data_IF_031246484524
#
_entry.id   IF_031246484524
#
_cell.length_a   1.000
_cell.length_b   1.000
_cell.length_c   1.000
_cell.angle_alpha   90.00
_cell.angle_beta   90.00
_cell.angle_gamma   90.00
#
_symmetry.space_group_name_H-M   'P 1'
#
loop_
_entity.id
_entity.type
_entity.pdbx_description
1 polymer ?
#
# COMPACT_ATOMS: atom_id res chain seq x y z
N UNK A 1 -47.36 -4.62 21.74
CA UNK A 1 -45.40 -3.36 21.71
C UNK A 1 -44.78 -3.98 21.04
N UNK A 2 -44.02 -5.74 21.51
CA UNK A 2 -43.05 -6.09 20.92
C UNK A 2 -43.35 -5.86 19.01
N UNK A 3 -44.09 -5.99 18.25
CA UNK A 3 -44.14 -5.56 16.38
C UNK A 3 -43.48 -3.94 16.61
N UNK A 4 -43.89 -3.22 17.38
CA UNK A 4 -42.98 -2.03 17.21
C UNK A 4 -41.56 -1.64 17.28
N UNK A 5 -41.24 -2.73 17.94
CA UNK A 5 -39.68 -2.47 18.50
C UNK A 5 -38.88 -3.21 17.43
N UNK A 6 -39.29 -4.03 17.18
CA UNK A 6 -38.87 -4.92 15.62
C UNK A 6 -38.50 -4.28 14.52
N UNK A 7 -39.52 -3.39 14.07
CA UNK A 7 -39.64 -2.09 12.76
C UNK A 7 -38.51 -1.24 13.18
N UNK A 8 -38.48 -0.55 14.17
CA UNK A 8 -37.75 0.56 14.51
C UNK A 8 -36.39 0.26 14.66
N UNK A 9 -35.86 -1.13 15.03
CA UNK A 9 -33.90 -1.64 14.29
C UNK A 9 -34.00 -1.86 13.28
N UNK A 10 -34.93 -2.15 12.77
CA UNK A 10 -34.68 -2.69 10.85
C UNK A 10 -34.87 -1.36 10.10
N UNK A 11 -35.63 -0.34 10.51
CA UNK A 11 -35.51 1.17 9.59
C UNK A 11 -33.75 1.83 10.19
N UNK A 12 -33.59 1.43 11.37
CA UNK A 12 -32.19 1.76 12.08
C UNK A 12 -30.57 1.46 11.09
N UNK A 13 -30.96 -0.33 11.04
CA UNK A 13 -29.84 -0.84 10.55
C UNK A 13 -29.84 -0.28 8.63
N UNK A 14 -30.98 -0.05 8.59
CA UNK A 14 -31.00 0.05 6.78
C UNK A 14 -30.80 1.76 6.90
N UNK A 15 -31.11 2.61 7.39
CA UNK A 15 -30.24 3.86 7.51
C UNK A 15 -29.10 3.99 7.37
N UNK A 16 -28.43 3.37 8.34
CA UNK A 16 -26.80 2.84 8.30
C UNK A 16 -26.20 2.47 7.44
N UNK A 17 -26.73 1.54 6.62
CA UNK A 17 -26.30 1.13 5.26
C UNK A 17 -26.86 1.75 4.11
N UNK A 18 -27.31 2.78 3.99
CA UNK A 18 -27.56 4.19 3.28
C UNK A 18 -26.64 4.96 3.38
N UNK A 19 -26.58 5.29 4.40
CA UNK A 19 -25.73 6.56 4.80
C UNK A 19 -23.96 5.94 4.23
N UNK A 20 -23.54 4.47 4.31
CA UNK A 20 -22.15 4.18 4.01
C UNK A 20 -22.65 4.11 1.97
N UNK A 21 -23.45 3.58 1.85
CA UNK A 21 -23.60 3.93 -0.14
C UNK A 21 -23.48 5.09 -0.27
N UNK A 22 -23.62 5.91 0.43
CA UNK A 22 -23.64 7.31 -0.44
C UNK A 22 -22.26 7.99 -0.64
N UNK A 23 -21.55 7.24 0.09
CA UNK A 23 -19.93 7.63 -0.06
C UNK A 23 -19.42 6.88 -1.00
N UNK A 24 -19.76 6.08 -1.42
CA UNK A 24 -19.34 5.06 -2.64
C UNK A 24 -20.02 5.36 -4.21
N UNK A 25 -20.66 5.93 -4.11
CA UNK A 25 -21.77 6.40 -5.69
C UNK A 25 -21.27 7.83 -6.30
N UNK A 26 -20.60 8.19 -5.50
CA UNK A 26 -19.81 10.14 -5.92
C UNK A 26 -18.56 9.58 -6.94
N UNK A 27 -17.49 8.67 -6.35
CA UNK A 27 -16.55 8.41 -7.42
C UNK A 27 -16.04 8.10 -8.54
N UNK A 28 -17.46 7.74 -9.62
CA UNK A 28 -17.27 7.54 -10.68
C UNK A 28 -18.08 8.58 -11.70
N UNK A 29 -18.22 10.26 -11.00
CA UNK A 29 -18.24 10.85 -11.78
C UNK A 29 -17.03 12.36 -11.64
N UNK A 30 -16.50 11.87 -10.86
CA UNK A 30 -15.03 13.50 -10.76
C UNK A 30 -13.71 13.16 -11.65
N UNK A 31 -13.69 13.88 -12.04
CA UNK A 31 -12.02 13.91 -12.61
C UNK A 31 -11.03 13.72 -12.21
N UNK A 32 -10.01 13.20 -12.40
CA UNK A 32 -8.80 12.80 -11.91
C UNK A 32 -8.30 14.01 -11.30
N UNK A 33 -8.07 15.17 -12.01
CA UNK A 33 -7.66 16.08 -10.96
C UNK A 33 -8.34 16.82 -10.04
N UNK A 34 -9.94 16.35 -9.38
CA UNK A 34 -10.66 16.85 -8.50
C UNK A 34 -10.04 16.06 -7.67
N UNK A 35 -10.16 14.73 -7.93
CA UNK A 35 -9.52 13.39 -6.59
C UNK A 35 -8.29 13.20 -6.03
N UNK A 36 -7.18 13.47 -7.52
CA UNK A 36 -5.66 14.49 -6.44
C UNK A 36 -5.86 15.49 -5.55
N UNK A 37 -6.65 16.45 -5.73
CA UNK A 37 -6.73 17.59 -5.02
C UNK A 37 -7.29 17.45 -3.84
N UNK A 38 -8.16 16.52 -3.72
CA UNK A 38 -8.74 15.82 -2.66
C UNK A 38 -7.49 15.17 -1.80
N UNK A 39 -6.82 14.23 -2.18
CA UNK A 39 -6.09 13.25 -1.83
C UNK A 39 -4.98 13.84 -1.22
N UNK A 40 -4.49 15.35 -1.99
CA UNK A 40 -3.43 16.28 -1.40
C UNK A 40 -4.11 16.95 -0.39
N UNK A 41 -5.06 17.47 -0.33
CA UNK A 41 -5.77 18.00 1.10
C UNK A 41 -6.04 17.15 1.80
N UNK A 42 -6.43 15.75 1.81
CA UNK A 42 -7.16 14.64 2.66
C UNK A 42 -5.22 14.41 3.59
N UNK A 43 -4.26 14.31 2.52
CA UNK A 43 -2.88 14.11 3.15
C UNK A 43 -2.71 15.50 3.84
N UNK A 44 -2.58 16.69 3.71
CA UNK A 44 -2.10 17.98 4.30
C UNK A 44 -3.07 17.84 5.75
N UNK A 45 -4.38 17.08 5.54
CA UNK A 45 -4.78 17.22 7.18
C UNK A 45 -4.40 16.24 8.28
N UNK A 46 -3.42 15.71 7.26
CA UNK A 46 -2.99 14.28 8.24
C UNK A 46 -4.03 13.34 8.14
N UNK A 47 -5.13 12.76 7.20
CA UNK A 47 -5.82 12.06 7.02
C UNK A 47 -5.12 10.83 5.86
N UNK A 48 -4.26 10.49 6.33
CA UNK A 48 -3.24 10.09 5.47
C UNK A 48 -3.67 8.30 4.93
N UNK A 49 -4.67 7.79 5.97
CA UNK A 49 -5.93 6.73 5.12
C UNK A 49 -6.56 6.83 3.96
N UNK A 50 -7.54 8.01 4.51
CA UNK A 50 -8.27 8.76 3.16
C UNK A 50 -7.73 9.35 2.43
N UNK A 51 -6.46 9.85 2.34
CA UNK A 51 -5.53 9.93 1.38
C UNK A 51 -4.94 8.93 0.43
N UNK A 52 -4.50 7.56 1.14
CA UNK A 52 -4.23 6.72 0.22
C UNK A 52 -5.38 6.13 -0.46
N UNK A 53 -6.87 5.89 0.00
CA UNK A 53 -8.06 5.31 -0.38
C UNK A 53 -8.48 6.71 -1.81
N UNK A 54 -8.47 7.72 -1.88
CA UNK A 54 -8.56 8.51 -3.19
C UNK A 54 -7.14 8.49 -3.84
N UNK A 55 -6.18 8.66 -3.87
CA UNK A 55 -4.87 8.21 -4.55
C UNK A 55 -5.40 6.84 -5.55
N UNK A 56 -6.07 5.62 -4.67
CA UNK A 56 -5.71 3.89 -5.28
C UNK A 56 -7.18 4.48 -6.11
N UNK A 57 -8.36 5.40 -5.78
CA UNK A 57 -9.50 5.77 -6.48
C UNK A 57 -8.87 6.80 -7.55
N UNK A 58 -7.95 7.43 -7.98
CA UNK A 58 -7.28 7.73 -9.05
C UNK A 58 -6.99 6.75 -10.22
N UNK A 59 -5.72 5.90 -9.43
CA UNK A 59 -5.15 4.69 -10.25
C UNK A 59 -6.32 4.03 -10.45
N UNK A 60 -7.66 3.94 -10.15
CA UNK A 60 -8.73 3.31 -10.93
C UNK A 60 -9.38 3.75 -11.63
N UNK A 61 -9.45 5.22 -12.15
CA UNK A 61 -9.38 5.80 -13.10
C UNK A 61 -8.30 5.85 -14.34
N UNK A 62 -7.15 5.87 -13.69
CA UNK A 62 -6.38 6.86 -14.49
C UNK A 62 -4.84 5.27 -13.88
N UNK A 63 -4.34 4.67 -14.53
CA UNK A 63 -3.28 3.86 -13.75
C UNK A 63 -2.32 4.26 -13.90
N UNK A 64 -2.01 4.96 -14.87
CA UNK A 64 -0.79 5.74 -15.70
C UNK A 64 -0.48 7.60 -14.36
N UNK A 65 -1.39 7.83 -13.77
CA UNK A 65 -0.83 8.55 -12.58
C UNK A 65 0.00 8.78 -11.83
N UNK A 66 0.89 9.63 -12.32
CA UNK A 66 2.18 9.78 -11.91
C UNK A 66 2.13 9.87 -10.13
N UNK A 67 1.33 11.02 -10.07
CA UNK A 67 1.42 11.72 -8.62
C UNK A 67 1.03 10.64 -7.86
N UNK A 68 -0.13 10.09 -8.46
CA UNK A 68 -0.85 8.87 -7.52
C UNK A 68 0.01 7.31 -7.14
N UNK A 69 0.46 7.00 -8.25
CA UNK A 69 1.61 5.81 -8.61
C UNK A 69 2.88 6.32 -7.27
N UNK A 70 3.48 7.80 -7.64
CA UNK A 70 4.18 8.47 -6.84
C UNK A 70 4.32 8.43 -5.14
N UNK A 71 3.08 9.11 -5.28
CA UNK A 71 2.66 8.54 -3.57
C UNK A 71 2.75 7.66 -3.25
N UNK A 72 1.84 6.61 -3.64
CA UNK A 72 1.11 5.29 -3.35
C UNK A 72 2.70 4.38 -2.90
N UNK A 73 3.66 4.41 -3.65
CA UNK A 73 4.63 3.93 -3.97
C UNK A 73 5.81 4.51 -2.80
N UNK A 74 5.61 5.35 -2.06
CA UNK A 74 6.46 6.18 -0.84
C UNK A 74 5.69 5.58 0.12
N UNK A 75 3.82 5.95 0.08
CA UNK A 75 3.06 5.21 1.42
C UNK A 75 3.59 3.69 1.37
N UNK A 76 3.54 2.67 0.67
CA UNK A 76 3.88 1.49 1.03
C UNK A 76 5.35 1.01 1.11
N UNK A 77 6.23 2.06 0.98
CA UNK A 77 7.36 1.85 1.38
C UNK A 77 7.46 2.09 2.59
N UNK A 78 7.23 2.88 3.29
CA UNK A 78 7.26 3.78 4.54
C UNK A 78 6.45 3.00 5.48
N UNK A 79 5.31 2.22 5.05
CA UNK A 79 4.54 1.32 5.80
C UNK A 79 5.25 -0.07 6.03
N UNK A 80 6.10 -0.55 4.83
CA UNK A 80 6.88 -1.82 4.79
C UNK A 80 8.31 -1.50 5.64
N UNK A 81 8.76 -0.01 5.64
CA UNK A 81 9.84 0.28 6.44
C UNK A 81 9.92 0.63 8.36
N UNK A 82 8.40 0.82 8.31
CA UNK A 82 8.23 0.61 10.00
C UNK A 82 8.15 -0.61 10.31
N UNK A 83 7.43 -1.10 9.58
CA UNK A 83 6.85 -3.21 9.92
C UNK A 83 8.22 -3.90 10.05
N UNK A 84 9.19 -3.31 9.04
CA UNK A 84 10.45 -4.32 9.15
C UNK A 84 11.02 -3.77 10.54
N UNK A 85 11.68 -2.44 10.60
CA UNK A 85 11.95 -2.02 11.72
C UNK A 85 11.72 -2.56 13.76
N UNK A 86 10.31 -2.50 13.24
CA UNK A 86 9.60 -3.27 14.01
C UNK A 86 10.04 -4.64 14.56
N UNK A 87 9.73 -5.41 13.56
CA UNK A 87 10.21 -6.57 13.06
C UNK A 87 11.74 -7.13 13.82
N UNK A 88 13.19 -6.11 13.23
CA UNK A 88 13.88 -6.47 13.44
C UNK A 88 14.73 -6.16 14.98
N UNK A 89 13.92 -4.65 15.36
CA UNK A 89 13.95 -4.54 16.89
C UNK A 89 13.85 -5.70 17.76
N UNK A 90 12.13 -6.29 17.78
CA UNK A 90 12.19 -7.42 18.75
C UNK A 90 12.71 -8.39 18.21
N UNK A 91 13.40 -8.74 17.12
CA UNK A 91 14.19 -10.50 16.85
C UNK A 91 15.58 -9.51 17.46
N UNK A 92 16.18 -8.47 17.66
CA UNK A 92 17.36 -8.08 18.42
C UNK A 92 17.53 -8.36 19.71
N UNK A 93 16.69 -8.08 20.32
CA UNK A 93 16.09 -8.49 21.78
C UNK A 93 16.32 -9.81 22.33
N UNK A 94 16.42 -11.06 21.46
CA UNK A 94 16.75 -12.07 21.38
C UNK A 94 18.19 -12.58 21.93
N UNK A 95 18.90 -12.37 22.76
CA UNK A 95 20.16 -13.05 23.08
C UNK A 95 20.44 -14.32 21.92
N UNK A 96 20.21 -15.20 21.78
CA UNK A 96 19.81 -16.80 21.43
C UNK A 96 18.81 -17.01 20.74
N UNK A 97 18.17 -17.01 19.34
CA UNK A 97 17.38 -17.37 18.67
C UNK A 97 17.47 -18.41 18.63
N UNK A 98 16.60 -19.19 19.19
CA UNK A 98 16.27 -20.82 18.39
C UNK A 98 16.25 -21.06 17.23
N UNK A 99 16.55 -22.02 16.34
CA UNK A 99 16.15 -22.63 14.54
C UNK A 99 14.74 -22.19 14.75
N UNK A 100 13.45 -22.48 15.46
CA UNK A 100 12.47 -22.23 15.24
C UNK A 100 12.12 -20.42 15.35
N UNK A 101 12.79 -19.43 15.99
CA UNK A 101 12.55 -18.20 15.83
C UNK A 101 13.03 -17.81 14.59
N UNK A 102 14.13 -18.37 14.27
CA UNK A 102 14.81 -17.79 13.23
C UNK A 102 14.11 -18.33 11.82
N UNK A 103 13.51 -19.25 12.15
CA UNK A 103 12.15 -19.89 10.88
C UNK A 103 11.42 -18.68 10.96
N UNK A 104 10.61 -18.14 11.76
CA UNK A 104 9.97 -17.42 11.86
C UNK A 104 9.86 -16.08 11.65
N UNK A 105 11.05 -15.60 12.19
CA UNK A 105 11.82 -14.46 11.50
C UNK A 105 12.01 -14.60 9.79
N UNK A 106 11.98 -14.72 9.73
CA UNK A 106 12.50 -15.35 7.86
C UNK A 106 11.39 -15.55 6.94
N UNK A 107 10.23 -15.66 7.78
CA UNK A 107 8.57 -15.76 7.42
C UNK A 107 7.95 -14.69 7.60
N UNK A 108 8.37 -13.91 8.69
CA UNK A 108 7.67 -12.46 8.87
C UNK A 108 8.63 -11.69 8.06
N UNK A 109 9.69 -11.45 7.60
CA UNK A 109 10.27 -10.66 6.26
C UNK A 109 9.78 -10.92 5.16
N UNK A 110 9.42 -12.74 4.86
CA UNK A 110 8.19 -11.88 3.42
C UNK A 110 7.18 -11.73 3.76
N UNK A 111 6.78 -11.93 4.91
CA UNK A 111 5.43 -11.27 5.16
C UNK A 111 5.47 -9.81 5.05
N UNK A 112 6.08 -8.74 5.22
CA UNK A 112 6.46 -7.84 5.06
C UNK A 112 6.99 -7.33 3.90
N UNK A 113 7.47 -8.11 3.05
CA UNK A 113 7.57 -7.89 2.12
C UNK A 113 6.02 -7.88 0.65
N UNK A 114 5.49 -9.15 1.20
CA UNK A 114 4.43 -9.45 0.44
C UNK A 114 3.60 -8.29 0.93
N UNK A 115 3.02 -7.92 1.95
CA UNK A 115 2.36 -7.24 2.61
C UNK A 115 2.11 -5.32 2.25
N UNK A 116 3.65 -4.70 2.07
CA UNK A 116 3.84 -3.83 1.61
C UNK A 116 5.02 -3.65 0.63
N UNK A 117 5.87 -4.41 0.93
CA UNK A 117 7.28 -3.64 -0.81
C UNK A 117 6.53 -3.97 -1.99
N UNK A 118 5.90 -4.81 -1.88
CA UNK A 118 5.65 -5.81 -3.14
C UNK A 118 4.68 -5.03 -3.43
N UNK A 119 3.93 -4.35 -3.06
CA UNK A 119 2.85 -3.23 -3.34
C UNK A 119 3.37 -1.77 -4.16
N UNK A 120 4.67 -1.62 -3.09
CA UNK A 120 6.08 -0.35 -3.53
C UNK A 120 6.15 -0.29 -4.39
N UNK A 121 6.86 -1.68 -4.75
CA UNK A 121 7.85 -2.27 -5.92
C UNK A 121 6.98 -1.82 -7.59
N UNK A 122 5.31 -2.39 -7.63
CA UNK A 122 4.52 -2.24 -8.62
C UNK A 122 4.09 -0.53 -8.33
N UNK A 123 3.92 0.30 -8.26
CA UNK A 123 3.91 1.30 -7.85
C UNK A 123 5.18 2.15 -8.19
N UNK A 124 6.02 2.19 -8.02
CA UNK A 124 7.49 2.74 -8.19
C UNK A 124 7.77 2.34 -9.66
N UNK A 125 7.80 0.86 -10.34
CA UNK A 125 7.93 0.67 -11.22
C UNK A 125 7.07 1.54 -11.99
N UNK A 126 5.68 1.03 -12.21
CA UNK A 126 4.91 1.94 -12.95
C UNK A 126 4.90 3.58 -12.95
N UNK A 127 5.39 4.33 -12.37
CA UNK A 127 5.53 5.69 -11.46
C UNK A 127 7.28 6.02 -12.36
N UNK A 128 8.16 5.11 -12.53
CA UNK A 128 9.22 5.25 -13.57
C UNK A 128 9.36 4.98 -14.96
N UNK A 129 8.07 4.13 -15.38
CA UNK A 129 7.58 4.07 -16.81
C UNK A 129 6.76 5.30 -17.22
N UNK A 130 6.65 5.98 -16.14
CA UNK A 130 5.40 7.45 -16.80
C UNK A 130 7.18 8.34 -16.50
N UNK A 131 7.72 8.51 -15.67
CA UNK A 131 8.55 9.83 -15.80
C UNK A 131 9.77 9.47 -14.50
N UNK A 132 10.86 9.31 -15.37
CA UNK A 132 12.23 9.15 -14.66
C UNK A 132 12.38 10.13 -13.21
N UNK A 133 12.75 9.45 -12.39
CA UNK A 133 12.98 10.09 -10.92
C UNK A 133 13.89 9.38 -10.09
N UNK A 134 14.79 10.26 -9.70
CA UNK A 134 16.38 9.63 -8.90
C UNK A 134 15.62 8.95 -7.74
N UNK A 135 14.81 9.97 -6.90
CA UNK A 135 14.48 9.54 -5.79
C UNK A 135 13.34 8.04 -5.77
N UNK A 136 12.50 8.06 -6.36
CA UNK A 136 11.97 6.88 -6.67
C UNK A 136 12.66 5.76 -7.29
N UNK A 137 13.58 5.94 -8.67
CA UNK A 137 14.20 5.02 -8.44
C UNK A 137 15.67 4.34 -7.30
N UNK A 138 15.73 5.17 -6.52
CA UNK A 138 16.67 4.70 -5.05
C UNK A 138 15.74 3.75 -4.13
N UNK A 139 14.53 4.36 -4.02
CA UNK A 139 13.15 3.84 -3.54
C UNK A 139 13.24 2.13 -4.02
N UNK A 140 12.88 2.20 -4.79
CA UNK A 140 12.70 0.74 -6.18
C UNK A 140 14.02 0.19 -5.72
N UNK A 141 14.94 0.55 -6.01
CA UNK A 141 16.79 -0.50 -5.59
C UNK A 141 16.74 -1.25 -4.26
N UNK A 142 16.22 -0.19 -3.49
CA UNK A 142 16.31 -1.00 -1.90
C UNK A 142 14.87 -1.76 -1.84
N UNK A 143 13.95 -1.73 -1.81
CA UNK A 143 13.18 -2.40 -2.33
C UNK A 143 13.39 -4.17 -3.34
N UNK A 144 13.95 -3.66 -3.94
CA UNK A 144 14.70 -5.09 -4.99
C UNK A 144 15.77 -5.41 -4.54
N UNK A 145 16.76 -4.67 -3.61
CA UNK A 145 17.69 -5.15 -2.51
C UNK A 145 16.52 -6.17 -1.47
N UNK A 146 16.32 -5.57 -0.73
CA UNK A 146 15.52 -5.95 -0.07
C UNK A 146 14.84 -7.88 0.01
N UNK A 147 14.18 -7.40 -1.74
CA UNK A 147 13.31 -8.84 -2.49
C UNK A 147 14.87 -9.87 -2.58
N UNK A 148 15.46 -8.96 -3.05
CA UNK A 148 16.94 -10.63 -3.36
C UNK A 148 17.88 -10.93 -2.02
N UNK A 149 17.70 -10.23 -0.85
CA UNK A 149 17.77 -10.62 0.75
C UNK A 149 17.14 -11.87 0.97
N UNK A 150 15.66 -11.78 0.56
CA UNK A 150 15.00 -12.84 0.93
C UNK A 150 15.00 -13.84 0.39
N UNK A 151 16.08 -14.03 -1.13
CA UNK A 151 15.71 -14.79 -1.73
C UNK A 151 14.19 -15.27 -2.44
N UNK A 152 13.59 -14.16 -2.58
CA UNK A 152 12.49 -13.93 -3.61
C UNK A 152 12.73 -14.07 -5.08
N UNK A 153 13.61 -13.61 -5.34
CA UNK A 153 14.12 -13.38 -6.95
C UNK A 153 13.90 -14.50 -7.91
N UNK A 154 13.11 -14.78 -8.68
CA UNK A 154 13.08 -16.00 -9.31
C UNK A 154 14.41 -16.05 -10.03
N UNK A 155 15.14 -17.42 -10.37
CA UNK A 155 16.56 -17.25 -11.07
C UNK A 155 16.18 -16.60 -12.35
N UNK A 156 15.10 -16.63 -13.27
CA UNK A 156 14.33 -16.04 -14.46
C UNK A 156 14.31 -14.69 -14.48
N UNK A 157 14.73 -13.76 -13.41
CA UNK A 157 14.12 -12.38 -13.43
C UNK A 157 15.46 -11.76 -13.56
N UNK A 158 16.91 -12.44 -12.56
CA UNK A 158 17.96 -12.30 -12.74
C UNK A 158 18.93 -12.11 -14.05
N UNK A 159 18.32 -12.97 -14.60
CA UNK A 159 19.06 -12.60 -16.35
C UNK A 159 18.38 -11.31 -16.91
N UNK A 160 17.17 -10.72 -16.97
CA UNK A 160 16.50 -9.89 -18.06
C UNK A 160 16.99 -8.38 -17.52
N UNK A 161 17.67 -8.64 -16.51
CA UNK A 161 18.48 -6.93 -15.78
C UNK A 161 19.54 -6.79 -16.62
N UNK A 162 20.55 -7.78 -16.96
CA UNK A 162 21.78 -7.13 -17.63
C UNK A 162 21.84 -6.88 -18.56
N UNK A 163 20.65 -6.74 -19.59
CA UNK A 163 20.48 -6.58 -20.75
C UNK A 163 19.89 -4.72 -21.39
N UNK A 164 19.45 -4.36 -20.26
CA UNK A 164 18.93 -2.79 -19.96
C UNK A 164 19.68 -2.22 -19.32
N UNK A 165 21.08 -2.14 -19.67
CA UNK A 165 22.24 -1.04 -19.13
C UNK A 165 22.75 -0.77 -20.69
#
# INVERSE_FOLDING_TARGET
MLHRMITERILLKAGFLLVTLSGLFSVSGQSVSRLLQEADQQFREGKTEEARQRYEAVLAQDSSSYDALSWLGNYYYLKGKDALNNLERSYKDISEPSRMQMARHQEALKAVYTNWFAKAEVCLLKALDVRKNEHIQALLDEVVSFKTRLGLVKAVDAGKRKWLR
#
